data_IF_685683063328
#
_entry.id   IF_685683063328
#
_cell.length_a   1.000
_cell.length_b   1.000
_cell.length_c   1.000
_cell.angle_alpha   90.00
_cell.angle_beta   90.00
_cell.angle_gamma   90.00
#
_symmetry.space_group_name_H-M   'P 1'
#
loop_
_entity.id
_entity.type
_entity.pdbx_description
1 polymer ?
#
# COMPACT_ATOMS: atom_id res chain seq x y z
N UNK A 1 15.24 38.33 -7.59
CA UNK A 1 14.00 37.06 -6.82
C UNK A 1 12.85 36.28 -8.11
N UNK A 2 13.53 35.51 -8.25
CA UNK A 2 12.40 34.63 -9.15
C UNK A 2 12.22 33.10 -7.96
N UNK A 3 11.04 33.07 -8.03
CA UNK A 3 9.98 32.15 -7.13
C UNK A 3 9.46 31.90 -8.49
N UNK A 4 10.26 30.95 -8.95
CA UNK A 4 9.19 30.15 -10.54
C UNK A 4 9.31 28.72 -9.49
N UNK A 5 8.03 28.45 -8.54
CA UNK A 5 7.65 27.06 -8.61
C UNK A 5 7.21 26.87 -9.47
N UNK A 6 7.98 25.86 -10.35
CA UNK A 6 7.09 25.53 -11.43
C UNK A 6 5.80 24.39 -11.21
N UNK A 7 4.91 24.17 -11.84
CA UNK A 7 4.01 23.60 -11.52
C UNK A 7 4.18 21.76 -11.15
N UNK A 8 4.40 21.20 -9.98
CA UNK A 8 4.49 19.93 -9.93
C UNK A 8 4.28 19.61 -11.12
N UNK A 9 4.17 18.87 -11.94
CA UNK A 9 3.87 17.85 -12.85
C UNK A 9 3.79 16.54 -12.11
N UNK A 10 2.72 16.24 -11.89
CA UNK A 10 2.24 14.98 -10.97
C UNK A 10 3.18 13.96 -12.24
N UNK A 11 4.30 13.07 -11.38
CA UNK A 11 5.05 12.18 -12.13
C UNK A 11 4.34 10.98 -12.30
N UNK A 12 4.83 9.86 -13.41
CA UNK A 12 4.00 8.62 -13.98
C UNK A 12 4.88 7.90 -12.69
N UNK A 13 4.90 8.16 -12.08
CA UNK A 13 5.44 7.35 -10.97
C UNK A 13 4.32 7.46 -9.50
N UNK A 14 4.29 8.38 -10.00
CA UNK A 14 3.07 9.09 -8.77
C UNK A 14 1.46 8.78 -9.49
N UNK A 15 1.52 9.26 -11.08
CA UNK A 15 0.24 8.12 -10.89
C UNK A 15 -0.28 6.83 -11.10
N UNK A 16 1.31 5.94 -11.38
CA UNK A 16 1.23 4.61 -11.40
C UNK A 16 0.89 4.05 -9.76
N UNK A 17 1.46 4.91 -8.55
CA UNK A 17 1.55 4.37 -7.41
C UNK A 17 -0.15 4.90 -7.01
N UNK A 18 -0.83 5.90 -7.40
CA UNK A 18 -2.10 6.40 -7.00
C UNK A 18 -2.94 5.49 -7.77
N UNK A 19 -2.78 4.98 -9.14
CA UNK A 19 -3.58 3.72 -9.74
C UNK A 19 -3.13 2.57 -9.15
N UNK A 20 -2.24 2.12 -8.52
CA UNK A 20 -1.98 0.51 -7.76
C UNK A 20 -2.85 1.14 -6.60
N UNK A 21 -2.84 2.12 -5.47
CA UNK A 21 -3.79 2.04 -4.75
C UNK A 21 -5.41 1.77 -5.07
N UNK A 22 -5.66 3.27 -6.06
CA UNK A 22 -6.70 2.85 -6.69
C UNK A 22 -7.65 0.99 -7.49
N UNK A 23 -6.64 0.54 -8.06
CA UNK A 23 -6.58 -1.05 -8.03
C UNK A 23 -6.64 -1.74 -7.12
N UNK A 24 -6.30 -1.53 -5.98
CA UNK A 24 -6.21 -2.31 -4.86
C UNK A 24 -7.45 -2.38 -4.20
N UNK A 25 -8.07 -1.04 -3.79
CA UNK A 25 -9.43 -0.76 -4.12
C UNK A 25 -10.29 -1.35 -4.62
N UNK A 26 -10.25 -1.31 -6.23
CA UNK A 26 -10.92 -2.29 -6.59
C UNK A 26 -10.80 -3.46 -7.07
N UNK A 27 -10.20 -4.27 -6.40
CA UNK A 27 -9.61 -5.42 -6.27
C UNK A 27 -10.20 -6.07 -5.21
N UNK A 28 -9.66 -5.53 -4.28
CA UNK A 28 -10.94 -5.97 -2.81
C UNK A 28 -11.90 -5.99 -2.86
N UNK A 29 -12.69 -4.97 -3.53
CA UNK A 29 -13.95 -4.67 -3.39
C UNK A 29 -14.83 -5.72 -4.75
N UNK A 30 -14.03 -6.02 -5.21
CA UNK A 30 -14.40 -6.98 -6.36
C UNK A 30 -14.39 -8.49 -5.98
N UNK A 31 -13.25 -8.73 -5.44
CA UNK A 31 -12.95 -10.24 -4.86
C UNK A 31 -13.65 -10.42 -4.04
N UNK A 32 -14.39 -9.30 -2.79
CA UNK A 32 -15.59 -9.22 -2.12
C UNK A 32 -16.47 -9.92 -2.77
N UNK A 33 -17.33 -9.07 -3.82
CA UNK A 33 -18.49 -9.26 -4.35
C UNK A 33 -18.78 -10.83 -4.70
N UNK A 34 -17.33 -11.14 -5.16
CA UNK A 34 -17.42 -12.89 -6.31
C UNK A 34 -17.64 -14.15 -5.13
N UNK A 35 -17.63 -14.01 -3.80
CA UNK A 35 -18.22 -14.77 -2.37
C UNK A 35 -16.89 -15.95 -2.62
N UNK A 36 -15.86 -15.50 -3.27
CA UNK A 36 -14.88 -16.73 -3.01
C UNK A 36 -13.97 -17.01 -1.99
N UNK A 37 -15.02 -17.15 -1.05
CA UNK A 37 -14.60 -17.46 0.48
C UNK A 37 -13.46 -19.02 1.11
N UNK A 38 -12.35 -19.18 0.21
CA UNK A 38 -11.36 -20.13 0.42
C UNK A 38 -10.02 -19.25 0.07
N UNK A 39 -10.04 -18.45 -1.06
CA UNK A 39 -8.61 -17.90 -1.65
C UNK A 39 -8.61 -16.27 -1.09
N UNK A 40 -9.78 -15.50 -0.73
CA UNK A 40 -9.79 -14.52 -0.47
C UNK A 40 -8.63 -13.94 0.11
N UNK A 41 -8.40 -14.21 1.91
CA UNK A 41 -6.74 -14.22 2.63
C UNK A 41 -5.53 -14.20 1.49
N UNK A 42 -5.56 -15.50 0.87
CA UNK A 42 -4.21 -15.10 0.01
C UNK A 42 -4.20 -14.15 -0.79
N UNK A 43 -4.95 -13.83 -2.04
CA UNK A 43 -4.88 -12.40 -2.75
C UNK A 43 -4.68 -11.32 -1.58
N UNK A 44 -5.81 -11.16 -1.17
CA UNK A 44 -5.59 -10.11 0.26
C UNK A 44 -3.66 -9.89 0.20
N UNK A 45 -3.16 -10.66 0.77
CA UNK A 45 -2.01 -10.33 1.61
C UNK A 45 -1.00 -9.80 -0.54
N UNK A 46 -1.48 -10.71 -1.10
CA UNK A 46 -0.86 -10.12 -2.67
C UNK A 46 -0.95 -8.54 -2.68
N UNK A 47 -2.37 -8.28 -2.37
CA UNK A 47 -2.49 -6.95 -2.94
C UNK A 47 -2.10 -5.96 -1.92
N UNK A 48 -1.96 -6.41 -0.57
CA UNK A 48 -1.60 -5.44 0.38
C UNK A 48 0.10 -5.36 0.19
N UNK A 49 0.75 -6.26 0.02
CA UNK A 49 1.95 -6.67 -0.99
C UNK A 49 2.36 -5.15 -1.90
N UNK A 50 1.47 -5.75 -3.22
CA UNK A 50 1.13 -4.66 -4.09
C UNK A 50 1.06 -3.13 -3.88
N UNK A 51 0.38 -3.05 -3.06
CA UNK A 51 0.08 -1.83 -2.47
C UNK A 51 1.32 -0.63 -1.78
N UNK A 52 1.78 -1.59 -0.81
CA UNK A 52 3.11 -1.14 -0.14
C UNK A 52 3.88 -1.49 -1.11
N UNK A 53 4.41 -1.71 -2.31
CA UNK A 53 4.98 -1.28 -3.50
C UNK A 53 5.00 -0.07 -3.87
N UNK A 54 3.70 0.10 -4.40
CA UNK A 54 3.08 1.47 -5.15
C UNK A 54 3.17 2.50 -4.19
N UNK A 55 2.61 2.70 -2.99
CA UNK A 55 2.90 3.70 -2.31
C UNK A 55 4.19 4.25 -1.63
N UNK A 56 5.16 2.75 -1.39
CA UNK A 56 6.60 3.87 -1.31
C UNK A 56 7.04 4.19 -2.73
N UNK A 57 6.79 3.89 -3.60
CA UNK A 57 6.96 4.02 -4.95
C UNK A 57 6.96 5.95 -5.02
N UNK A 58 5.74 6.10 -4.66
CA UNK A 58 4.94 7.44 -4.89
C UNK A 58 5.43 8.34 -3.74
N UNK A 59 5.81 7.95 -2.67
CA UNK A 59 6.40 8.96 -1.17
C UNK A 59 7.72 8.40 -1.68
N UNK A 60 8.47 8.19 -2.68
CA UNK A 60 9.53 8.37 -2.44
C UNK A 60 10.42 9.59 -2.73
N UNK A 61 9.89 10.12 -3.90
CA UNK A 61 10.65 11.53 -4.81
C UNK A 61 10.17 12.99 -3.17
N UNK A 62 9.37 12.62 -2.43
CA UNK A 62 8.92 13.61 -1.42
C UNK A 62 9.96 12.65 0.12
N UNK A 63 10.12 11.80 0.20
CA UNK A 63 11.10 11.62 1.46
C UNK A 63 12.76 12.10 1.17
N UNK A 64 13.13 12.23 1.92
CA UNK A 64 14.82 12.57 2.34
C UNK A 64 15.29 11.85 2.72
N UNK A 65 14.86 10.99 3.23
CA UNK A 65 15.34 9.56 3.41
C UNK A 65 14.59 8.47 2.78
N UNK A 66 14.70 7.05 2.37
CA UNK A 66 14.37 5.58 1.92
C UNK A 66 13.61 5.77 3.23
N UNK A 67 12.97 5.95 4.37
CA UNK A 67 12.88 5.10 5.89
C UNK A 67 11.19 6.01 5.73
N UNK A 68 11.48 6.85 5.69
CA UNK A 68 10.30 8.25 5.38
C UNK A 68 9.31 7.46 4.21
N UNK A 69 9.61 6.90 3.23
CA UNK A 69 8.31 6.41 2.32
C UNK A 69 7.90 5.28 2.80
N UNK A 70 8.70 4.43 3.75
CA UNK A 70 8.04 2.97 4.73
C UNK A 70 7.69 3.59 5.79
N UNK A 71 7.61 4.46 6.56
CA UNK A 71 6.95 5.11 7.37
C UNK A 71 5.68 5.54 7.05
N UNK A 72 5.68 6.51 5.54
CA UNK A 72 3.90 6.68 4.82
C UNK A 72 3.52 5.68 4.65
N UNK A 73 4.08 4.39 4.14
CA UNK A 73 3.43 3.50 3.58
C UNK A 73 2.82 2.90 4.71
N UNK A 74 3.46 2.54 6.32
CA UNK A 74 2.67 2.17 7.53
C UNK A 74 1.58 3.35 7.82
N UNK A 75 1.50 4.44 7.73
CA UNK A 75 0.08 5.05 8.20
C UNK A 75 -0.57 5.12 7.35
N UNK A 76 -0.39 4.69 5.40
CA UNK A 76 -1.43 4.99 4.89
C UNK A 76 -2.10 3.15 5.10
N UNK A 77 -1.49 2.13 5.16
CA UNK A 77 -2.13 0.73 5.74
C UNK A 77 -2.91 1.02 7.07
N UNK A 78 -2.07 1.46 7.97
CA UNK A 78 -3.27 1.78 9.35
C UNK A 78 -4.54 2.41 8.90
N UNK A 79 -4.54 3.43 7.97
CA UNK A 79 -5.51 4.38 7.92
C UNK A 79 -6.38 3.60 7.26
N UNK A 80 -6.08 2.34 6.22
CA UNK A 80 -6.87 1.73 5.52
C UNK A 80 -7.71 0.72 6.28
N UNK A 81 -7.16 -0.08 7.35
CA UNK A 81 -7.40 -1.20 7.95
C UNK A 81 -8.79 -0.52 8.93
N UNK A 82 -8.04 0.60 9.26
CA UNK A 82 -9.42 1.57 10.21
C UNK A 82 -10.74 1.78 9.41
N UNK A 83 -10.29 2.33 8.25
CA UNK A 83 -11.58 2.83 7.38
C UNK A 83 -11.96 1.33 6.87
N UNK A 84 -11.19 0.17 6.84
CA UNK A 84 -11.82 -1.13 6.66
C UNK A 84 -13.26 -1.49 7.59
N UNK A 85 -12.75 -1.31 9.10
CA UNK A 85 -14.18 -1.60 10.00
C UNK A 85 -15.38 -1.18 9.58
N UNK A 86 -15.30 -0.16 8.68
CA UNK A 86 -16.25 0.84 8.50
C UNK A 86 -17.51 0.34 7.58
N UNK A 87 -16.32 -0.54 6.41
CA UNK A 87 -16.76 -1.21 6.03
C UNK A 87 -17.25 -2.60 5.93
N UNK A 88 -16.57 -3.28 6.57
CA UNK A 88 -16.64 -4.61 6.82
C UNK A 88 -16.62 -4.64 8.39
N UNK A 89 -17.48 -5.56 8.84
CA UNK A 89 -17.12 -5.29 10.64
C UNK A 89 -16.69 -6.45 10.48
N UNK A 90 -15.62 -6.65 12.01
CA UNK A 90 -15.01 -7.06 12.79
C UNK A 90 -15.72 -9.05 12.95
N UNK A 91 -17.23 -8.88 12.51
CA UNK A 91 -17.77 -10.47 12.82
C UNK A 91 -17.63 -11.20 11.29
N UNK A 92 -17.67 -10.72 10.02
CA UNK A 92 -17.44 -10.98 8.99
C UNK A 92 -15.77 -11.87 9.11
N UNK A 93 -14.82 -11.37 10.20
CA UNK A 93 -13.88 -12.50 10.19
C UNK A 93 -13.44 -13.48 11.49
N UNK A 94 -14.75 -13.69 11.82
CA UNK A 94 -14.95 -14.56 12.72
C UNK A 94 -14.54 -13.88 13.74
N UNK A 95 -14.32 -12.33 14.00
CA UNK A 95 -14.59 -11.52 15.21
C UNK A 95 -13.42 -10.65 15.78
N UNK A 96 -13.37 -9.85 16.26
CA UNK A 96 -12.63 -9.23 16.81
C UNK A 96 -10.59 -9.39 16.94
N UNK A 97 -10.59 -10.34 17.70
CA UNK A 97 -9.82 -11.11 17.33
C UNK A 97 -8.75 -11.85 16.37
N UNK A 98 -9.33 -12.15 15.47
CA UNK A 98 -9.35 -12.30 13.87
C UNK A 98 -8.69 -11.42 13.27
N UNK A 99 -9.71 -10.95 12.94
CA UNK A 99 -9.56 -8.98 12.44
C UNK A 99 -7.98 -8.41 12.97
N UNK A 100 -7.96 -8.43 14.12
CA UNK A 100 -6.59 -7.77 14.07
C UNK A 100 -5.53 -8.61 13.58
N UNK A 101 -5.40 -9.49 13.88
CA UNK A 101 -4.49 -10.66 13.24
C UNK A 101 -4.39 -10.66 11.75
N UNK A 102 -5.81 -10.42 11.33
CA UNK A 102 -5.48 -10.44 9.83
C UNK A 102 -5.03 -8.97 9.40
N UNK A 103 -5.33 -7.83 10.00
CA UNK A 103 -5.10 -6.48 9.76
C UNK A 103 -3.12 -6.38 10.18
N UNK A 104 -2.86 -7.47 10.91
CA UNK A 104 -1.34 -7.56 11.17
C UNK A 104 -0.39 -7.98 10.11
N UNK A 105 -1.79 -8.85 9.66
CA UNK A 105 -0.82 -9.46 8.39
C UNK A 105 -0.29 -8.73 7.27
N UNK A 106 -1.53 -7.91 7.22
CA UNK A 106 -1.33 -7.17 5.90
C UNK A 106 -0.27 -6.07 6.12
N UNK A 107 -0.08 -5.45 7.25
CA UNK A 107 0.60 -4.20 7.36
C UNK A 107 2.17 -4.77 7.34
N UNK A 108 2.32 -6.25 7.80
CA UNK A 108 3.28 -7.11 7.49
C UNK A 108 3.94 -6.42 6.45
N UNK A 109 2.76 -7.45 5.16
CA UNK A 109 3.06 -7.59 3.88
C UNK A 109 3.20 -6.19 2.89
N UNK A 110 2.80 -5.24 3.60
CA UNK A 110 2.67 -3.69 3.25
C UNK A 110 4.15 -3.34 3.32
N UNK A 111 4.91 -3.43 4.25
CA UNK A 111 6.00 -2.98 5.08
C UNK A 111 7.30 -3.54 4.22
N UNK A 112 6.89 -5.04 3.59
CA UNK A 112 7.55 -6.18 2.95
C UNK A 112 7.62 -5.34 1.48
N UNK A 113 6.72 -5.45 1.17
CA UNK A 113 6.19 -4.49 -0.66
C UNK A 113 7.48 -3.21 -0.16
N UNK A 114 7.25 -1.99 0.95
CA UNK A 114 7.69 -0.97 0.66
C UNK A 114 9.28 -1.74 0.83
N UNK A 115 9.65 -2.08 1.27
CA UNK A 115 11.01 -2.34 1.60
C UNK A 115 11.51 -2.94 0.28
N UNK A 116 10.81 -4.05 -0.55
CA UNK A 116 11.28 -4.48 -1.67
C UNK A 116 11.75 -3.70 -3.03
N UNK A 117 10.84 -2.44 -3.00
CA UNK A 117 11.18 -2.07 -3.89
C UNK A 117 12.07 -0.76 -3.67
N UNK A 118 12.04 -0.28 -2.28
CA UNK A 118 13.84 0.39 -2.14
C UNK A 118 14.79 -0.36 -2.24
N UNK A 119 15.60 -1.38 -2.07
CA UNK A 119 15.83 -2.31 -1.74
C UNK A 119 16.41 -2.30 -3.15
N UNK A 120 15.58 -2.62 -4.46
CA UNK A 120 15.37 -2.59 -6.01
C UNK A 120 16.39 -1.49 -6.79
N UNK A 121 15.80 -0.08 -5.86
CA UNK A 121 16.22 0.44 -6.23
C UNK A 121 17.61 1.24 -6.04
N UNK A 122 18.13 0.81 -4.64
CA UNK A 122 18.76 1.11 -4.16
C UNK A 122 20.08 -0.14 -5.12
N UNK A 123 19.66 -1.03 -5.52
CA UNK A 123 20.57 -1.82 -6.09
C UNK A 123 20.86 -1.38 -7.59
N UNK A 124 19.87 -0.82 -8.38
CA UNK A 124 19.98 -0.46 -9.73
C UNK A 124 20.88 1.11 -9.45
N UNK A 125 20.72 1.78 -8.66
CA UNK A 125 21.71 3.02 -8.95
C UNK A 125 22.91 2.77 -8.15
N UNK A 126 23.38 1.75 -7.49
CA UNK A 126 24.67 1.20 -7.23
C UNK A 126 25.01 0.33 -8.89
N UNK A 127 24.48 0.16 -9.51
CA UNK A 127 25.18 -0.11 -11.08
C UNK A 127 25.43 0.93 -11.75
N UNK A 128 25.11 2.05 -11.97
CA UNK A 128 25.36 3.16 -12.73
C UNK A 128 26.66 3.71 -12.46
#
# INVERSE_FOLDING_TARGET
MILSRRPTRISWVQLAGLLTIVLDFGVSFWVELAQNGYWFWQYDKILHTIAGIGAAAAFLPYAKRPSEAVIATLFLGIAWEILEIVFIPPVEYGGFGWYLLDTAGDLIVEIIGAFLILWCLKKLNARQ
#
